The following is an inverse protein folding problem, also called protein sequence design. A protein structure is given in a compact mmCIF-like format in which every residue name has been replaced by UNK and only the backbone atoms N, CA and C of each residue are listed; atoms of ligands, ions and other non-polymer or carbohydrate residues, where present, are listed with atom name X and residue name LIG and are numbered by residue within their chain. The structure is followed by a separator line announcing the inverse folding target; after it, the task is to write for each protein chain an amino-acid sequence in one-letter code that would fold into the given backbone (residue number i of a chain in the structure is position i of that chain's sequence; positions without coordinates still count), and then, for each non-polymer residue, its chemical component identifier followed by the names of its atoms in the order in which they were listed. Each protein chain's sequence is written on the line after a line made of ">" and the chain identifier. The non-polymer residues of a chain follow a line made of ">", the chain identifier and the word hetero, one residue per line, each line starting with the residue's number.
data_IF_555664856117
#
_entry.id   IF_555664856117
#
_cell.length_a   1.000
_cell.length_b   1.000
_cell.length_c   1.000
_cell.angle_alpha   90.00
_cell.angle_beta   90.00
_cell.angle_gamma   90.00
#
_symmetry.space_group_name_H-M   'P 1'
#
loop_
_entity.id
_entity.type
_entity.pdbx_description
1 polymer ?
#
# COMPACT_ATOMS: atom_id res chain seq x y z
N UNK A 1 -5.88 27.95 2.03
CA UNK A 1 -6.45 26.80 1.68
C UNK A 1 -4.67 25.87 1.61
N UNK A 2 -5.30 24.62 2.44
CA UNK A 2 -4.06 23.77 2.68
C UNK A 2 -3.27 23.45 1.70
N UNK A 3 -1.71 23.64 1.16
CA UNK A 3 -1.56 23.41 0.20
C UNK A 3 -1.23 21.61 -0.09
N UNK A 4 -1.30 21.28 -0.65
CA UNK A 4 -0.53 19.54 -0.70
C UNK A 4 0.75 19.86 -1.03
N UNK A 5 1.57 19.31 -0.14
CA UNK A 5 3.20 19.02 -0.11
C UNK A 5 3.68 17.74 -1.16
N UNK A 6 2.70 16.77 -1.30
CA UNK A 6 2.79 15.80 -1.93
C UNK A 6 1.75 15.48 -3.14
N UNK A 7 1.41 15.70 -4.38
CA UNK A 7 0.86 15.89 -5.44
C UNK A 7 0.17 14.61 -5.66
N UNK A 8 0.96 13.44 -5.89
CA UNK A 8 1.31 12.49 -6.48
C UNK A 8 1.58 11.10 -5.06
N UNK A 9 0.62 10.43 -4.41
CA UNK A 9 0.82 9.69 -3.46
C UNK A 9 0.50 7.95 -4.30
N UNK A 10 1.18 6.74 -3.31
CA UNK A 10 1.03 5.88 -3.79
C UNK A 10 0.69 5.62 -2.33
N UNK A 11 -0.48 4.84 -2.22
CA UNK A 11 -0.58 4.21 -0.88
C UNK A 11 -0.53 2.95 -0.73
N UNK A 12 0.20 2.04 0.18
CA UNK A 12 0.28 0.47 0.42
C UNK A 12 -0.52 -0.28 1.34
N UNK A 13 -1.55 -0.49 1.26
CA UNK A 13 -2.07 -1.30 2.72
C UNK A 13 -1.97 -2.43 2.35
N UNK A 14 -1.93 -3.42 4.02
CA UNK A 14 -1.81 -4.86 3.55
C UNK A 14 -3.00 -5.54 4.11
N UNK A 15 -3.14 -6.90 3.56
CA UNK A 15 -4.01 -7.09 3.42
C UNK A 15 -5.15 -7.59 4.40
N UNK A 16 -4.59 -7.50 6.01
CA UNK A 16 -4.72 -7.70 7.05
C UNK A 16 -5.71 -6.49 7.42
N UNK A 17 -4.76 -4.91 7.32
CA UNK A 17 -5.62 -4.06 7.28
C UNK A 17 -7.47 -4.18 6.54
N UNK A 18 -7.64 -4.76 5.88
CA UNK A 18 -8.91 -5.17 5.30
C UNK A 18 -10.01 -6.07 6.00
N UNK A 19 -8.99 -6.79 6.68
CA UNK A 19 -10.19 -7.84 7.37
C UNK A 19 -10.74 -7.36 8.83
N UNK A 20 -10.34 -6.01 9.20
CA UNK A 20 -11.43 -5.32 10.73
C UNK A 20 -10.58 -6.62 11.95
N UNK A 21 -10.90 -6.64 12.65
CA UNK A 21 -11.25 -7.05 13.98
C UNK A 21 -11.12 -8.79 13.49
N UNK A 22 -11.82 -8.90 13.17
CA UNK A 22 -11.89 -10.91 12.75
C UNK A 22 -10.50 -11.54 11.94
N UNK A 23 -9.20 -10.95 11.69
CA UNK A 23 -8.10 -11.24 11.13
C UNK A 23 -8.38 -12.15 9.74
N UNK A 24 -9.06 -12.32 9.14
CA UNK A 24 -9.44 -12.99 8.28
C UNK A 24 -10.99 -12.30 7.30
N UNK A 25 -10.83 -12.32 6.15
CA UNK A 25 -12.10 -11.83 5.42
C UNK A 25 -11.45 -10.23 4.82
N UNK A 26 -12.85 -9.80 4.42
CA UNK A 26 -13.07 -8.33 3.75
C UNK A 26 -14.18 -7.57 5.10
N UNK A 27 -13.42 -6.74 5.55
CA UNK A 27 -15.07 -5.82 6.36
C UNK A 27 -15.13 -4.75 5.57
N UNK A 28 -16.01 -4.62 5.56
CA UNK A 28 -16.98 -3.61 4.40
C UNK A 28 -16.93 -2.15 5.78
N UNK A 29 -16.93 -1.69 6.52
CA UNK A 29 -16.72 -0.45 7.55
C UNK A 29 -15.26 -0.07 7.64
N UNK A 30 -14.19 -1.33 7.29
CA UNK A 30 -13.10 -0.81 7.50
C UNK A 30 -12.63 -0.28 5.74
N UNK A 31 -13.22 -0.96 4.63
CA UNK A 31 -13.11 -0.66 3.48
C UNK A 31 -14.20 1.00 3.30
N UNK A 32 -15.47 1.23 3.93
CA UNK A 32 -15.94 2.68 3.49
C UNK A 32 -14.91 3.44 4.52
N UNK A 33 -14.18 3.43 5.76
CA UNK A 33 -13.31 4.38 6.43
C UNK A 33 -11.82 4.01 5.20
N UNK A 34 -11.51 3.46 4.59
CA UNK A 34 -10.50 3.76 4.14
C UNK A 34 -10.75 4.89 2.55
N UNK A 35 -12.08 4.28 2.06
CA UNK A 35 -12.60 5.16 0.97
C UNK A 35 -12.61 6.85 1.60
N UNK A 36 -13.15 6.64 2.35
CA UNK A 36 -13.70 8.02 2.81
C UNK A 36 -11.96 8.94 3.12
N UNK A 37 -11.33 8.74 3.85
CA UNK A 37 -9.54 8.91 4.48
C UNK A 37 -9.05 8.94 2.23
N UNK A 38 -9.56 8.50 1.75
CA UNK A 38 -8.99 8.53 -0.15
C UNK A 38 -9.39 9.75 -0.66
N UNK A 39 -10.41 10.04 -0.07
CA UNK A 39 -11.53 10.94 -1.26
C UNK A 39 -11.42 12.48 -0.39
N UNK A 40 -11.04 12.50 0.56
CA UNK A 40 -10.65 13.71 1.83
C UNK A 40 -9.48 14.29 0.69
N UNK A 41 -8.35 13.14 0.82
CA UNK A 41 -7.05 13.70 0.14
C UNK A 41 -7.95 14.20 -1.20
N UNK A 42 -8.48 13.38 -1.99
CA UNK A 42 -8.91 13.75 -3.57
C UNK A 42 -9.32 15.18 -3.84
N UNK A 43 -10.38 15.43 -2.39
CA UNK A 43 -10.88 16.67 -2.63
C UNK A 43 -9.94 17.69 -2.66
N UNK A 44 -8.96 17.44 -2.14
CA UNK A 44 -7.21 18.52 -1.97
C UNK A 44 -6.92 18.74 -3.01
N UNK A 45 -6.86 17.92 -4.35
CA UNK A 45 -6.45 17.74 -5.46
C UNK A 45 -5.50 16.98 -5.61
N UNK A 46 -5.27 15.61 -4.46
CA UNK A 46 -4.05 14.84 -4.77
C UNK A 46 -4.57 13.63 -5.77
N UNK A 47 -3.95 13.24 -6.40
CA UNK A 47 -3.35 12.02 -7.50
C UNK A 47 -2.85 11.34 -6.40
N UNK A 48 -3.76 10.03 -6.19
CA UNK A 48 -3.83 8.67 -5.18
C UNK A 48 -3.74 7.35 -6.13
N UNK A 49 -2.62 6.38 -6.11
CA UNK A 49 -2.25 4.69 -6.53
C UNK A 49 -2.17 4.26 -5.12
N UNK A 50 -3.21 2.97 -5.15
CA UNK A 50 -3.35 2.64 -4.32
C UNK A 50 -2.64 0.87 -4.63
N UNK A 51 -2.00 0.28 -3.79
CA UNK A 51 -1.56 -0.63 -3.77
C UNK A 51 -2.37 -1.93 -2.69
N UNK A 52 -2.88 -3.23 -2.86
CA UNK A 52 -3.47 -3.58 -2.07
C UNK A 52 -2.90 -5.14 -1.53
N UNK A 53 -2.77 -5.11 -0.21
CA UNK A 53 -2.29 -6.73 -0.08
C UNK A 53 -3.24 -8.12 -0.28
N UNK A 54 -3.05 -9.48 0.15
CA UNK A 54 -4.03 -10.40 -0.02
C UNK A 54 -3.62 -11.01 1.24
N UNK A 55 -3.16 -10.77 2.34
CA UNK A 55 -2.56 -11.67 2.94
C UNK A 55 -3.87 -11.81 4.51
N UNK A 56 -5.04 -11.23 4.32
CA UNK A 56 -6.43 -11.77 4.90
C UNK A 56 -6.82 -13.02 4.52
N UNK A 57 -6.97 -13.12 3.33
CA UNK A 57 -7.50 -14.46 2.14
C UNK A 57 -6.85 -15.42 2.31
N UNK A 58 -5.01 -15.03 1.50
CA UNK A 58 -4.21 -16.21 1.77
C UNK A 58 -2.80 -15.96 1.87
N UNK A 59 -2.11 -16.35 2.71
CA UNK A 59 -0.59 -16.19 3.07
C UNK A 59 0.23 -17.61 2.25
N UNK A 60 0.57 -17.28 1.37
CA UNK A 60 1.47 -17.96 0.59
C UNK A 60 2.73 -18.60 1.29
N UNK A 61 3.50 -17.91 2.34
CA UNK A 61 4.36 -18.57 3.37
C UNK A 61 3.89 -19.60 4.08
N UNK A 62 2.40 -19.55 4.56
CA UNK A 62 1.99 -20.16 5.72
C UNK A 62 1.48 -21.59 4.98
N UNK A 63 1.06 -21.73 3.73
CA UNK A 63 0.72 -22.51 2.98
C UNK A 63 1.82 -23.65 2.08
N UNK A 64 2.94 -22.68 1.81
CA UNK A 64 4.15 -23.48 1.82
C UNK A 64 4.87 -24.03 2.84
N UNK A 65 4.85 -23.57 3.87
CA UNK A 65 5.15 -24.55 5.15
C UNK A 65 4.32 -25.89 5.05
N UNK A 66 3.22 -25.92 4.59
CA UNK A 66 2.39 -26.62 4.87
C UNK A 66 2.34 -27.86 3.60
N UNK A 67 3.66 -27.37 2.65
CA UNK A 67 3.69 -28.57 1.47
C UNK A 67 3.14 -27.87 0.12
N UNK A 68 2.25 -26.52 0.56
CA UNK A 68 2.28 -26.06 -1.00
C UNK A 68 3.09 -25.94 -1.80
N UNK A 69 3.14 -25.68 -3.20
CA UNK A 69 4.55 -25.33 -4.18
C UNK A 69 4.11 -23.47 -3.95
N UNK A 70 5.45 -23.33 -3.60
CA UNK A 70 5.47 -21.43 -3.33
C UNK A 70 5.23 -20.80 -4.53
N UNK A 71 4.79 -21.33 -5.63
CA UNK A 71 4.83 -20.33 -6.71
C UNK A 71 3.01 -20.39 -6.94
N UNK A 72 2.58 -21.53 -6.80
CA UNK A 72 1.36 -21.43 -6.61
C UNK A 72 0.78 -20.91 -5.65
N UNK A 73 0.85 -20.66 -4.11
CA UNK A 73 0.85 -19.92 -3.42
C UNK A 73 0.78 -18.62 -3.61
N UNK A 74 1.63 -18.08 -3.96
CA UNK A 74 1.84 -16.38 -4.14
C UNK A 74 1.07 -15.90 -6.03
N UNK A 75 0.55 -17.40 -6.55
CA UNK A 75 -0.56 -16.82 -7.32
C UNK A 75 -1.74 -16.45 -6.60
N UNK A 76 -2.04 -17.30 -5.47
CA UNK A 76 -3.21 -17.15 -4.86
C UNK A 76 -3.11 -16.01 -4.13
N UNK A 77 -1.95 -15.65 -3.64
CA UNK A 77 -2.27 -14.58 -3.06
C UNK A 77 -1.96 -13.26 -3.76
N UNK A 78 -1.78 -13.17 -5.19
CA UNK A 78 -2.20 -12.39 -6.29
C UNK A 78 -3.50 -12.14 -6.22
N UNK A 79 -4.20 -13.50 -6.87
CA UNK A 79 -5.82 -13.58 -6.90
C UNK A 79 -6.50 -12.93 -5.62
N UNK A 80 -6.07 -13.02 -4.51
CA UNK A 80 -6.81 -12.55 -3.21
C UNK A 80 -6.59 -10.81 -3.17
N UNK A 81 -5.60 -10.55 -3.49
CA UNK A 81 -5.01 -8.81 -3.71
C UNK A 81 -6.23 -8.14 -4.84
N UNK A 82 -6.54 -9.26 -6.09
CA UNK A 82 -7.66 -8.97 -7.06
C UNK A 82 -8.85 -8.48 -6.10
N UNK A 83 -8.74 -9.22 -5.39
CA UNK A 83 -10.42 -9.43 -4.65
C UNK A 83 -10.60 -7.97 -3.83
N UNK A 84 -9.66 -7.77 -3.01
CA UNK A 84 -9.59 -7.20 -1.96
C UNK A 84 -9.52 -5.54 -3.40
N UNK A 85 -8.73 -5.26 -4.16
CA UNK A 85 -9.00 -4.39 -4.92
C UNK A 85 -10.34 -4.11 -5.89
N UNK A 86 -11.30 -5.12 -5.65
CA UNK A 86 -12.63 -4.77 -6.37
C UNK A 86 -13.45 -4.60 -5.47
N UNK A 87 -13.43 -4.99 -3.98
CA UNK A 87 -14.01 -4.55 -2.84
C UNK A 87 -13.86 -3.22 -2.57
N UNK A 88 -12.41 -3.15 -2.41
CA UNK A 88 -12.38 -1.29 -2.23
C UNK A 88 -12.78 -0.48 -3.25
N UNK A 89 -12.45 -0.85 -4.60
CA UNK A 89 -13.15 -0.11 -5.76
C UNK A 89 -14.79 0.15 -5.55
N UNK A 90 -15.51 -0.79 -5.02
CA UNK A 90 -16.55 -0.83 -4.60
C UNK A 90 -17.33 0.44 -3.87
N UNK A 91 -15.89 0.53 -2.59
CA UNK A 91 -16.42 1.40 -1.45
C UNK A 91 -15.98 2.56 -1.73
N UNK A 92 -14.82 2.48 -3.04
CA UNK A 92 -14.36 3.92 -3.30
C UNK A 92 -15.88 4.84 -4.25
N UNK A 93 -16.50 4.01 -5.38
CA UNK A 93 -17.34 4.34 -5.94
C UNK A 93 -18.66 4.79 -5.23
N UNK A 94 -18.76 4.16 -3.76
CA UNK A 94 -20.25 4.41 -3.47
C UNK A 94 -20.12 5.45 -2.61
N UNK A 95 -18.27 6.22 -2.39
CA UNK A 95 -17.77 7.11 -1.98
C UNK A 95 -17.99 8.66 -2.52
N UNK A 96 -18.47 8.45 -3.87
CA UNK A 96 -18.65 9.10 -5.16
C UNK A 96 -16.73 9.56 -5.66
N UNK A 97 -15.80 8.51 -5.47
CA UNK A 97 -14.99 8.56 -5.94
C UNK A 97 -14.49 7.95 -7.00
N UNK A 98 -14.11 8.16 -8.46
CA UNK A 98 -13.95 7.47 -9.45
C UNK A 98 -12.69 6.50 -9.46
N UNK A 99 -12.74 5.29 -9.78
CA UNK A 99 -11.75 4.45 -9.53
C UNK A 99 -11.68 3.47 -10.93
N UNK A 100 -10.39 3.20 -11.03
CA UNK A 100 -9.67 2.20 -11.86
C UNK A 100 -9.30 0.95 -10.59
N UNK A 101 -9.93 -0.40 -11.23
CA UNK A 101 -8.58 -1.24 -11.01
C UNK A 101 -8.04 -2.08 -12.37
N UNK A 102 -6.15 -1.80 -11.82
CA UNK A 102 -5.40 -2.59 -12.66
C UNK A 102 -4.69 -4.12 -12.36
N UNK A 103 -4.82 -4.51 -13.18
CA UNK A 103 -3.99 -6.10 -12.99
C UNK A 103 -2.66 -6.47 -13.12
N UNK A 104 -1.47 -6.73 -12.78
CA UNK A 104 0.08 -7.14 -13.56
C UNK A 104 -0.50 -8.90 -13.78
N UNK A 105 -1.53 -9.26 -13.84
CA UNK A 105 -1.63 -10.67 -14.47
C UNK A 105 -2.97 -10.19 -15.53
N UNK A 106 -3.20 -10.69 -16.38
CA UNK A 106 -4.07 -10.76 -17.80
C UNK A 106 -5.41 -11.37 -16.64
N UNK A 107 -6.56 -10.55 -16.72
CA UNK A 107 -7.66 -11.29 -15.46
C UNK A 107 -8.92 -10.40 -16.82
N UNK A 108 -9.47 -10.91 -18.07
CA UNK A 108 -10.30 -10.16 -18.78
C UNK A 108 -11.59 -10.54 -17.88
N UNK A 109 -12.82 -9.52 -18.52
CA UNK A 109 -13.91 -9.20 -18.03
C UNK A 109 -13.68 -8.74 -15.81
N UNK A 110 -12.72 -8.70 -15.45
CA UNK A 110 -12.68 -8.49 -14.09
C UNK A 110 -11.71 -7.67 -13.67
N UNK A 111 -10.59 -7.10 -14.27
CA UNK A 111 -9.47 -5.89 -14.29
C UNK A 111 -8.93 -5.80 -15.19
N UNK A 112 -8.35 -4.20 -15.74
CA UNK A 112 -7.51 -3.73 -16.86
C UNK A 112 -5.90 -4.30 -16.64
N UNK A 113 -5.68 -4.67 -17.65
CA UNK A 113 -4.16 -5.55 -17.82
C UNK A 113 -3.58 -3.88 -17.35
N UNK A 114 -2.40 -4.07 -16.27
CA UNK A 114 -1.82 -2.96 -15.67
C UNK A 114 -0.91 -2.13 -17.34
N UNK A 115 -0.91 -1.14 -17.41
CA UNK A 115 -0.37 -0.10 -18.45
C UNK A 115 0.00 1.42 -17.72
N UNK A 116 1.20 1.56 -17.52
CA UNK A 116 1.88 2.66 -16.74
C UNK A 116 1.85 3.53 -17.74
N UNK A 117 1.34 3.85 -19.11
CA UNK A 117 0.77 5.62 -19.97
C UNK A 117 -0.50 5.47 -19.06
N UNK A 118 -1.33 4.38 -19.24
CA UNK A 118 -2.74 4.22 -18.87
C UNK A 118 -3.21 4.85 -17.26
N UNK A 119 -2.15 4.14 -16.78
CA UNK A 119 -2.63 4.55 -14.84
C UNK A 119 -2.09 6.07 -14.65
N UNK A 120 -0.70 6.65 -15.29
CA UNK A 120 -0.33 8.08 -14.84
C UNK A 120 -1.39 8.68 -15.91
N UNK A 121 -2.22 8.46 -17.17
CA UNK A 121 -3.54 9.54 -17.51
C UNK A 121 -4.33 9.43 -16.30
N UNK A 122 -5.13 8.19 -16.08
CA UNK A 122 -6.35 7.79 -14.87
C UNK A 122 -6.01 8.84 -13.72
N UNK A 123 -4.36 8.92 -13.48
CA UNK A 123 -4.25 9.86 -12.21
C UNK A 123 -4.46 10.74 -12.30
N UNK A 124 -3.54 11.49 -13.59
CA UNK A 124 -3.80 12.99 -13.75
C UNK A 124 -5.41 13.19 -13.99
N UNK A 125 -6.04 12.25 -14.51
CA UNK A 125 -7.41 12.73 -14.81
C UNK A 125 -8.61 12.66 -13.84
N UNK A 126 -7.92 12.73 -12.84
CA UNK A 126 -8.95 12.30 -11.13
C UNK A 126 -9.56 11.33 -10.95
N UNK A 127 -8.92 9.93 -11.71
CA UNK A 127 -9.12 8.74 -10.94
C UNK A 127 -8.35 8.85 -10.01
N UNK A 128 -8.77 7.55 -8.91
CA UNK A 128 -8.16 6.50 -8.19
C UNK A 128 -7.81 5.38 -8.66
N UNK A 129 -6.34 5.17 -8.77
CA UNK A 129 -6.28 3.52 -9.61
C UNK A 129 -5.11 2.53 -8.44
N UNK A 130 -6.10 1.40 -8.62
CA UNK A 130 -5.41 0.41 -7.38
C UNK A 130 -5.12 -0.96 -8.41
N UNK A 131 -3.98 -1.12 -7.89
CA UNK A 131 -3.12 -2.01 -8.46
C UNK A 131 -3.24 -3.46 -7.67
N UNK A 132 -3.10 -4.35 -8.73
CA UNK A 132 -3.43 -5.74 -7.87
C UNK A 132 -2.59 -6.61 -8.10
N UNK A 133 -3.02 -8.08 -8.10
CA UNK A 133 -1.79 -8.80 -8.93
C UNK A 133 -0.05 -8.80 -8.22
N UNK A 134 0.08 -7.91 -7.33
CA UNK A 134 1.40 -7.51 -7.44
C UNK A 134 2.68 -6.91 -8.28
N UNK A 135 3.79 -7.84 -8.12
CA UNK A 135 4.44 -7.34 -9.62
C UNK A 135 4.07 -8.34 -10.25
N UNK A 136 2.67 -9.20 -10.66
CA UNK A 136 2.75 -10.00 -11.43
C UNK A 136 3.77 -11.52 -11.72
N UNK A 137 4.63 -11.39 -10.69
CA UNK A 137 5.78 -12.39 -10.87
C UNK A 137 5.68 -13.32 -8.83
N UNK A 138 6.09 -14.47 -9.19
CA UNK A 138 6.28 -15.54 -7.80
C UNK A 138 7.17 -14.65 -6.98
N UNK A 139 7.66 -14.62 -5.44
CA UNK A 139 8.69 -14.47 -4.44
C UNK A 139 8.66 -12.88 -4.57
N UNK A 140 7.67 -12.15 -4.93
CA UNK A 140 7.91 -10.92 -4.56
C UNK A 140 6.60 -10.81 -3.72
N UNK A 141 7.01 -9.50 -2.80
CA UNK A 141 5.47 -9.06 -1.99
C UNK A 141 5.15 -7.82 -2.74
N UNK A 142 4.21 -7.35 -1.38
CA UNK A 142 3.07 -6.52 -2.30
C UNK A 142 3.58 -4.53 -1.86
N UNK A 143 4.82 -5.23 -0.96
CA UNK A 143 6.04 -4.26 -0.56
C UNK A 143 6.75 -3.25 -1.65
N UNK A 144 7.04 -4.81 -2.15
CA UNK A 144 7.65 -4.02 -3.64
C UNK A 144 7.26 -3.96 -4.33
N UNK A 145 5.51 -4.54 -4.54
CA UNK A 145 5.11 -3.77 -6.12
C UNK A 145 4.59 -2.54 -5.32
N UNK A 146 4.34 -1.94 -4.89
CA UNK A 146 4.27 -0.57 -3.90
C UNK A 146 5.09 0.21 -4.66
N UNK A 147 6.63 -0.23 -4.10
CA UNK A 147 7.68 0.45 -4.61
C UNK A 147 7.76 0.70 -6.13
N UNK A 148 7.74 -0.43 -6.91
CA UNK A 148 7.73 -0.44 -8.31
C UNK A 148 6.71 0.72 -9.15
N UNK A 149 5.26 0.62 -8.41
CA UNK A 149 4.26 1.16 -8.82
C UNK A 149 4.40 2.58 -8.78
N UNK A 150 4.92 3.20 -7.74
CA UNK A 150 5.18 4.34 -7.16
C UNK A 150 6.00 4.96 -8.17
N UNK A 151 7.74 3.94 -8.29
CA UNK A 151 8.37 4.86 -9.28
C UNK A 151 7.87 4.93 -10.81
N UNK A 152 7.16 3.65 -11.54
CA UNK A 152 6.56 3.80 -12.52
C UNK A 152 5.26 4.65 -12.84
N UNK A 153 4.74 5.32 -12.09
CA UNK A 153 4.01 6.08 -12.25
C UNK A 153 4.02 7.79 -11.58
N UNK A 154 5.99 7.86 -11.33
CA UNK A 154 5.50 8.70 -10.71
C UNK A 154 5.20 9.57 -9.34
N UNK A 155 5.13 8.70 -8.47
CA UNK A 155 4.91 9.47 -7.01
C UNK A 155 5.68 9.76 -6.59
N UNK A 156 5.32 11.09 -5.54
CA UNK A 156 6.73 11.74 -5.26
C UNK A 156 6.62 11.35 -3.41
N UNK A 157 6.11 10.41 -3.11
CA UNK A 157 5.84 9.55 -1.87
C UNK A 157 5.46 8.27 -2.17
N UNK A 158 5.69 7.18 -1.75
CA UNK A 158 4.69 6.07 -1.25
C UNK A 158 4.86 5.71 0.38
N UNK A 159 3.60 5.49 0.52
CA UNK A 159 3.20 5.44 1.99
C UNK A 159 2.35 4.21 2.60
N UNK A 160 3.08 3.54 2.99
CA UNK A 160 2.77 2.33 4.01
C UNK A 160 1.93 2.51 5.01
N UNK A 161 0.93 2.10 4.69
CA UNK A 161 -0.34 2.40 6.15
C UNK A 161 -0.15 0.80 6.90
N UNK A 162 0.02 1.16 8.27
CA UNK A 162 0.00 0.10 9.30
C UNK A 162 -0.58 0.11 10.52
N UNK A 163 -0.66 -0.78 11.13
CA UNK A 163 -1.26 -0.60 12.73
C UNK A 163 -0.73 0.37 14.18
N UNK A 164 0.94 0.34 13.31
CA UNK A 164 1.43 0.95 14.38
C UNK A 164 1.99 2.44 14.17
N UNK A 165 2.39 3.50 14.55
CA UNK A 165 2.79 4.71 14.54
C UNK A 165 3.74 4.99 13.55
N UNK A 166 4.54 4.07 13.54
CA UNK A 166 5.63 4.41 11.98
C UNK A 166 6.69 3.11 12.47
N UNK A 167 8.08 3.29 12.45
CA UNK A 167 9.42 2.55 12.74
C UNK A 167 9.95 2.30 13.95
N UNK A 168 9.67 1.07 14.39
CA UNK A 168 10.49 1.30 16.10
C UNK A 168 11.66 0.24 15.86
N UNK A 169 13.00 0.35 16.89
CA UNK A 169 13.98 -0.61 16.74
C UNK A 169 13.55 -2.09 17.49
N UNK A 170 12.38 -2.50 17.67
CA UNK A 170 11.79 -3.92 17.77
C UNK A 170 10.63 -3.51 17.50
N UNK A 171 9.63 -4.93 17.68
CA UNK A 171 8.22 -4.53 17.71
C UNK A 171 7.01 -3.77 19.15
N UNK A 172 6.64 -2.96 19.29
CA UNK A 172 6.02 -1.81 19.87
C UNK A 172 4.90 -2.58 20.57
N UNK A 173 4.40 -3.77 20.12
CA UNK A 173 3.64 -4.44 20.86
C UNK A 173 4.29 -5.50 21.60
N UNK A 174 5.33 -5.96 21.46
CA UNK A 174 6.10 -7.02 21.85
C UNK A 174 7.10 -6.13 23.14
N UNK A 175 7.82 -5.36 22.78
CA UNK A 175 9.02 -4.37 23.42
C UNK A 175 8.90 -3.25 23.92
N UNK A 176 8.38 -2.78 25.05
CA UNK A 176 7.71 -1.91 25.83
C UNK A 176 9.01 -0.73 25.65
N UNK A 177 10.23 -1.03 25.45
CA UNK A 177 11.69 -0.26 25.31
C UNK A 177 11.75 0.09 24.00
N UNK A 178 10.90 -0.30 22.56
CA UNK A 178 11.11 -0.01 21.48
C UNK A 178 10.91 1.43 21.39
N UNK A 179 11.98 1.83 20.56
CA UNK A 179 12.63 3.12 20.49
C UNK A 179 11.73 3.83 18.93
N UNK A 180 10.73 4.62 19.33
CA UNK A 180 10.56 4.99 17.48
C UNK A 180 11.33 6.26 16.83
N UNK A 181 11.74 5.80 15.40
CA UNK A 181 12.08 6.47 15.14
C UNK A 181 10.97 7.57 13.97
N UNK A 182 11.34 8.98 14.16
CA UNK A 182 10.78 9.83 13.28
C UNK A 182 11.17 9.93 11.73
N UNK A 183 12.74 9.67 11.62
CA UNK A 183 13.31 9.81 10.15
C UNK A 183 14.34 8.25 10.69
N UNK A 184 14.92 8.16 9.23
CA UNK A 184 15.49 7.15 8.77
C UNK A 184 16.06 7.10 7.75
N UNK A 185 17.48 6.78 7.14
CA UNK A 185 18.48 6.58 6.17
C UNK A 185 18.34 5.12 5.55
N UNK A 186 17.96 5.02 4.38
CA UNK A 186 17.85 3.72 4.10
C UNK A 186 18.65 2.86 4.28
N UNK A 187 20.13 3.32 4.09
CA UNK A 187 21.05 2.65 4.37
C UNK A 187 21.03 1.77 5.60
N UNK A 188 20.85 2.66 6.48
CA UNK A 188 20.35 2.51 8.39
C UNK A 188 19.12 1.51 8.61
N UNK A 189 18.32 1.47 7.90
CA UNK A 189 17.03 0.91 7.40
C UNK A 189 17.82 -0.44 7.43
N UNK A 190 18.28 -0.50 6.34
CA UNK A 190 18.76 -1.96 5.30
C UNK A 190 19.90 -2.67 6.42
N UNK A 191 20.92 -1.63 7.24
CA UNK A 191 22.15 -2.17 7.87
C UNK A 191 21.43 -2.86 9.77
N UNK A 192 20.24 -1.88 9.89
CA UNK A 192 19.83 -2.67 11.24
C UNK A 192 19.07 -4.00 11.03
N UNK A 193 18.52 -4.30 9.79
CA UNK A 193 17.97 -5.58 9.19
C UNK A 193 16.14 -4.71 10.01
N UNK A 194 15.70 -3.84 9.73
CA UNK A 194 14.53 -3.72 10.40
C UNK A 194 13.34 -4.04 9.39
N UNK A 195 12.57 -4.94 10.01
CA UNK A 195 11.23 -5.24 9.72
C UNK A 195 9.96 -3.89 9.50
N UNK A 196 10.80 -3.44 7.95
CA UNK A 196 9.64 -1.84 7.77
C UNK A 196 8.92 -3.11 6.68
N UNK A 197 9.93 -3.60 5.51
CA UNK A 197 9.44 -4.22 4.86
C UNK A 197 10.38 -4.94 3.66
N UNK A 198 10.19 -5.41 2.98
CA UNK A 198 11.38 -6.92 2.36
C UNK A 198 12.53 -5.71 1.39
N UNK A 199 13.87 -6.63 1.63
CA UNK A 199 14.78 -5.65 1.43
C UNK A 199 14.82 -5.38 -0.14
N UNK A 200 13.84 -6.11 -0.97
CA UNK A 200 14.00 -5.57 -2.33
C UNK A 200 13.32 -4.51 -2.76
N UNK A 201 12.33 -4.22 -1.43
CA UNK A 201 11.53 -2.97 -1.85
C UNK A 201 12.12 -1.86 -1.25
N UNK A 202 13.14 -1.72 0.11
CA UNK A 202 13.90 -0.96 0.39
C UNK A 202 15.13 -0.27 -0.59
N UNK A 203 15.66 -1.85 -1.40
CA UNK A 203 16.78 -1.00 -2.11
C UNK A 203 16.00 -0.26 -3.43
N UNK A 204 14.95 -1.07 -3.66
CA UNK A 204 14.17 -0.37 -5.04
C UNK A 204 14.35 1.23 -4.69
N UNK A 205 13.13 1.61 -3.66
CA UNK A 205 13.15 2.99 -3.19
C UNK A 205 14.47 3.87 -3.08
N UNK A 206 15.77 3.11 -2.18
CA UNK A 206 17.04 3.65 -2.50
C UNK A 206 17.52 4.25 -3.51
N UNK A 207 17.31 2.91 -4.42
CA UNK A 207 18.32 3.31 -6.03
C UNK A 207 17.78 4.27 -6.85
N UNK A 208 15.80 4.76 -6.74
CA UNK A 208 15.45 5.19 -7.27
C UNK A 208 14.83 6.79 -6.42
N UNK A 209 15.66 6.73 -5.28
CA UNK A 209 15.27 8.50 -4.18
C UNK A 209 13.78 8.17 -4.05
N UNK A 210 12.85 7.14 -3.84
CA UNK A 210 11.84 7.24 -3.67
C UNK A 210 11.74 7.64 -2.15
N UNK A 211 10.68 8.58 -1.58
CA UNK A 211 10.47 8.72 -0.45
C UNK A 211 9.94 7.84 0.24
N UNK A 212 9.57 7.09 1.22
CA UNK A 212 9.01 5.85 2.02
C UNK A 212 8.35 6.72 3.15
N UNK A 213 7.39 6.42 3.66
CA UNK A 213 7.02 6.86 4.89
C UNK A 213 5.78 6.07 5.24
N UNK A 214 5.91 5.07 6.62
CA UNK A 214 5.40 4.37 7.71
C UNK A 214 4.55 5.04 8.57
N UNK A 215 3.35 4.98 8.78
CA UNK A 215 1.85 5.65 9.64
C UNK A 215 0.89 4.78 10.00
N UNK A 216 0.50 5.01 11.03
CA UNK A 216 -0.76 4.25 11.70
C UNK A 216 -2.02 5.09 10.40
N UNK A 217 -2.74 3.62 10.22
CA UNK A 217 -3.87 3.97 9.56
C UNK A 217 -5.03 4.62 10.58
N UNK A 218 -4.91 4.22 11.58
CA UNK A 218 -6.02 4.47 12.52
C UNK A 218 -6.19 5.59 13.06
N UNK A 219 -4.75 6.73 12.78
CA UNK A 219 -4.93 8.06 13.10
C UNK A 219 -6.13 8.95 12.23
N UNK A 220 -6.88 9.86 12.88
CA UNK A 220 -7.93 10.52 12.18
C UNK A 220 -6.59 11.20 11.57
N UNK A 221 -7.11 11.22 10.00
CA UNK A 221 -7.13 11.99 8.60
C UNK A 221 -5.73 11.83 8.18
N UNK A 222 -5.06 10.65 9.27
CA UNK A 222 -3.65 10.98 9.02
C UNK A 222 -3.19 10.84 7.07
N UNK A 223 -4.02 10.08 6.34
CA UNK A 223 -3.41 10.27 5.14
C UNK A 223 -3.42 11.49 4.40
N UNK A 224 -4.62 12.67 4.90
CA UNK A 224 -4.90 13.54 4.09
C UNK A 224 -3.42 15.00 4.89
N UNK A 225 -3.48 14.17 6.38
CA UNK A 225 -2.52 15.47 7.18
C UNK A 225 -0.62 14.94 6.54
N UNK A 226 -0.42 14.19 5.66
CA UNK A 226 0.37 13.30 5.37
C UNK A 226 0.52 14.15 4.42
N UNK A 227 -0.05 14.10 3.26
CA UNK A 227 -0.46 14.81 2.02
C UNK A 227 0.12 16.74 1.87
N UNK A 228 -0.09 17.06 2.99
CA UNK A 228 0.05 18.30 3.73
C UNK A 228 1.06 18.61 3.92
N UNK A 229 1.80 17.57 4.64
CA UNK A 229 3.47 17.47 4.60
C UNK A 229 3.43 17.05 6.07
N UNK A 230 2.74 17.07 7.27
CA UNK A 230 2.63 17.22 8.30
C UNK A 230 3.53 15.93 8.59
N UNK A 231 4.38 15.79 9.67
CA UNK A 231 5.08 14.84 10.17
C UNK A 231 4.35 13.80 11.14
N UNK A 232 3.29 12.70 10.51
CA UNK A 232 3.04 11.66 11.04
C UNK A 232 3.95 10.60 10.69
N UNK A 233 4.01 9.68 11.39
CA UNK A 233 4.61 8.59 10.98
C UNK A 233 6.30 8.49 10.91
N UNK A 234 7.18 7.47 10.22
CA UNK A 234 8.80 7.56 9.87
C UNK A 234 9.09 8.12 8.39
N UNK A 235 9.49 8.95 8.25
CA UNK A 235 9.75 9.17 7.08
C UNK A 235 11.34 8.19 6.45
N UNK A 236 11.71 7.55 5.85
CA UNK A 236 12.71 7.00 5.12
C UNK A 236 13.01 7.07 3.92
N UNK A 237 14.04 8.04 3.73
CA UNK A 237 15.15 8.87 2.49
C UNK A 237 16.38 8.73 2.20
#
# INVERSE_FOLDING_TARGET
>A
MTSLNYKRLLVKYSGEAVAGDDDQGIDPKILDRMAQSVKDCKELGAQIGIVIGGGDLFRGEKLSKAGMDRVAGDHMGMLATVMNGIALRDALERAGVKTRVMSAISMSGVAEHYDRRLAIQLLANDFVVIFTAGTGNPFFTTDTAGCLRAIETQADIMLKATRVDGVYSADPEKDKNAIFYPSLAFDDAIRQNLKIMDATALTLARDHSLPLKVFNLNQDDALKRIACGEEIGTLIS
#
